data_IF_120821373235
#
_entry.id   IF_120821373235
#
_cell.length_a   1.000
_cell.length_b   1.000
_cell.length_c   1.000
_cell.angle_alpha   90.00
_cell.angle_beta   90.00
_cell.angle_gamma   90.00
#
_symmetry.space_group_name_H-M   'P 1'
#
loop_
_entity.id
_entity.type
_entity.pdbx_description
1 polymer ?
#
# COMPACT_ATOMS: atom_id res chain seq x y z
N UNK A 1 8.04 -11.76 3.68
CA UNK A 1 6.39 -11.47 3.17
C UNK A 1 6.70 -11.59 1.53
N UNK A 2 6.71 -12.69 1.00
CA UNK A 2 6.79 -12.92 -0.57
C UNK A 2 6.19 -12.09 -1.48
N UNK A 3 6.75 -10.41 -1.65
CA UNK A 3 6.01 -9.75 -2.25
C UNK A 3 5.18 -10.03 -3.52
N UNK A 4 5.88 -10.70 -4.91
CA UNK A 4 5.28 -11.39 -6.15
C UNK A 4 4.24 -12.09 -5.67
N UNK A 5 3.19 -12.41 -4.60
CA UNK A 5 1.73 -12.95 -4.64
C UNK A 5 1.03 -11.67 -4.10
N UNK A 6 0.99 -10.94 -4.00
CA UNK A 6 0.11 -9.81 -3.84
C UNK A 6 -1.44 -10.00 -4.77
N UNK A 7 -1.27 -9.63 -6.04
CA UNK A 7 -1.63 -9.57 -6.69
C UNK A 7 -2.60 -10.68 -7.33
N UNK A 8 -2.42 -11.81 -6.79
CA UNK A 8 -3.17 -12.97 -6.63
C UNK A 8 -4.13 -12.99 -5.59
N UNK A 9 -3.69 -12.40 -4.28
CA UNK A 9 -4.82 -12.40 -3.39
C UNK A 9 -5.79 -11.74 -3.67
N UNK A 10 -5.97 -10.88 -4.04
CA UNK A 10 -7.14 -9.74 -4.17
C UNK A 10 -8.00 -9.97 -5.66
N UNK A 11 -9.62 -10.31 -5.32
CA UNK A 11 -10.69 -11.22 -6.03
C UNK A 11 -11.36 -10.46 -6.29
N UNK A 12 -11.61 -8.98 -5.39
CA UNK A 12 -12.17 -7.50 -5.96
C UNK A 12 -11.74 -6.88 -5.77
N UNK A 13 -12.38 -5.39 -6.58
CA UNK A 13 -11.93 -4.24 -6.40
C UNK A 13 -12.07 -3.15 -4.98
N UNK A 14 -13.21 -4.01 -4.33
CA UNK A 14 -13.53 -3.77 -3.26
C UNK A 14 -12.29 -4.25 -2.23
N UNK A 15 -11.76 -5.28 -2.01
CA UNK A 15 -10.85 -5.54 -0.91
C UNK A 15 -9.55 -4.75 -1.04
N UNK A 16 -8.94 -4.38 -2.43
CA UNK A 16 -7.74 -3.63 -2.82
C UNK A 16 -8.67 -2.48 -1.93
N UNK A 17 -9.27 -1.71 -2.53
CA UNK A 17 -9.91 -0.42 -1.87
C UNK A 17 -9.56 -0.29 -0.31
N UNK A 18 -10.32 -1.07 0.08
CA UNK A 18 -9.63 -1.22 1.99
C UNK A 18 -8.27 -1.47 2.11
N UNK A 19 -7.34 -2.17 1.48
CA UNK A 19 -6.11 -2.86 1.70
C UNK A 19 -5.62 -1.18 1.36
N UNK A 20 -5.84 -0.73 -0.14
CA UNK A 20 -4.83 0.64 -0.11
C UNK A 20 -5.54 1.39 1.38
N UNK A 21 -6.94 1.52 1.89
CA UNK A 21 -7.12 2.58 3.36
C UNK A 21 -6.09 2.30 4.17
N UNK A 22 -5.97 1.14 4.42
CA UNK A 22 -5.05 0.27 5.75
C UNK A 22 -4.36 0.73 5.39
N UNK A 23 -3.11 0.99 4.69
CA UNK A 23 -2.06 1.53 4.55
C UNK A 23 -1.60 2.56 4.48
N UNK A 24 -2.90 3.20 3.92
CA UNK A 24 -2.24 4.64 3.85
C UNK A 24 -2.91 5.06 5.62
N UNK A 25 -3.90 5.02 5.92
CA UNK A 25 -3.74 4.94 7.68
C UNK A 25 -2.71 4.64 8.08
N UNK A 26 -2.01 3.65 7.56
CA UNK A 26 -0.66 3.07 8.81
C UNK A 26 0.77 4.02 8.24
N UNK A 27 0.46 4.62 7.05
CA UNK A 27 1.19 5.35 6.34
C UNK A 27 1.40 7.03 7.43
N UNK A 28 0.33 6.96 7.34
CA UNK A 28 -0.18 8.64 7.95
C UNK A 28 0.12 8.79 9.22
N UNK A 29 0.15 7.12 10.10
CA UNK A 29 0.10 7.32 11.71
C UNK A 29 1.84 7.25 11.87
N UNK A 30 2.64 6.82 10.83
CA UNK A 30 3.95 6.40 10.70
C UNK A 30 4.70 8.01 10.31
N UNK A 31 3.83 8.64 9.40
CA UNK A 31 4.52 10.00 9.00
C UNK A 31 4.26 10.91 10.33
N UNK A 32 3.05 10.71 11.46
CA UNK A 32 3.02 11.40 12.45
C UNK A 32 4.04 11.16 13.85
N UNK A 33 4.50 9.64 13.67
CA UNK A 33 5.70 9.17 14.48
C UNK A 33 7.05 9.68 14.15
N UNK A 34 7.22 9.83 13.03
CA UNK A 34 8.39 10.57 12.02
C UNK A 34 8.58 11.72 12.49
N UNK A 35 7.46 12.70 12.31
CA UNK A 35 7.86 14.13 13.11
C UNK A 35 8.31 13.81 14.46
N UNK A 36 7.64 13.11 15.27
CA UNK A 36 8.06 13.58 16.74
C UNK A 36 9.35 12.43 17.27
N UNK A 37 9.70 11.53 16.05
CA UNK A 37 11.09 11.06 16.32
C UNK A 37 12.09 11.94 16.76
N UNK A 38 13.25 11.38 18.23
CA UNK A 38 13.83 12.23 18.71
C UNK A 38 15.11 12.05 17.38
N UNK A 39 15.50 11.10 17.26
CA UNK A 39 16.79 10.52 16.24
C UNK A 39 16.52 10.68 15.02
N UNK A 40 16.98 10.51 13.81
CA UNK A 40 17.71 10.76 12.17
C UNK A 40 17.72 9.66 12.23
N UNK A 41 18.37 8.83 13.18
CA UNK A 41 18.19 7.16 12.77
C UNK A 41 16.66 6.44 12.73
N UNK A 42 15.63 7.28 13.92
CA UNK A 42 14.34 6.65 13.65
C UNK A 42 13.45 6.85 12.56
N UNK A 43 13.88 8.57 12.58
CA UNK A 43 13.47 8.81 11.35
C UNK A 43 13.35 8.84 10.13
N UNK A 44 14.68 7.90 9.39
CA UNK A 44 15.22 6.61 8.55
C UNK A 44 14.60 5.76 8.69
N UNK A 45 14.67 4.98 9.66
CA UNK A 45 14.04 3.58 9.89
C UNK A 45 12.22 3.91 9.26
N UNK A 46 11.68 5.21 10.40
CA UNK A 46 10.03 5.12 9.99
C UNK A 46 9.67 5.29 8.09
N UNK A 47 11.04 6.22 7.65
CA UNK A 47 10.70 6.95 6.49
C UNK A 47 10.95 5.40 5.24
N UNK A 48 11.80 4.97 5.75
CA UNK A 48 12.04 2.86 4.67
C UNK A 48 10.78 2.55 4.66
N UNK A 49 10.21 2.35 6.14
CA UNK A 49 8.67 1.99 6.28
C UNK A 49 7.26 2.38 5.78
N UNK A 50 7.70 3.80 5.36
CA UNK A 50 6.77 4.39 5.19
C UNK A 50 6.71 4.32 2.96
N UNK A 51 8.02 4.13 2.77
CA UNK A 51 8.75 4.24 1.54
C UNK A 51 7.88 2.50 0.97
N UNK A 52 7.96 1.35 1.83
CA UNK A 52 7.48 -0.06 1.64
C UNK A 52 6.14 0.14 1.60
N UNK A 53 5.56 1.01 2.20
CA UNK A 53 4.10 0.98 2.32
C UNK A 53 3.70 1.62 1.07
N UNK A 54 4.17 2.62 0.73
CA UNK A 54 3.86 3.12 -1.11
C UNK A 54 3.85 2.83 -2.00
N UNK A 55 4.74 1.55 -1.98
CA UNK A 55 5.40 0.40 -2.97
C UNK A 55 4.14 -0.36 -2.70
N UNK A 56 3.67 -0.76 -1.90
CA UNK A 56 2.29 -1.54 -1.45
C UNK A 56 1.69 -1.11 -2.53
N UNK A 57 0.79 -0.01 -2.14
CA UNK A 57 -0.31 0.56 -2.35
C UNK A 57 -0.38 0.70 -3.91
N UNK A 58 0.90 1.38 -4.48
CA UNK A 58 1.07 1.42 -5.60
C UNK A 58 1.17 0.13 -6.66
N UNK A 59 1.76 -0.86 -5.79
CA UNK A 59 1.46 -2.72 -6.60
C UNK A 59 -0.59 -2.74 -6.40
N UNK A 60 -0.77 -2.30 -5.32
CA UNK A 60 -2.40 -2.28 -5.26
C UNK A 60 -2.90 -1.95 -6.50
N UNK A 61 -2.68 -0.50 -6.70
CA UNK A 61 -3.69 0.26 -7.69
C UNK A 61 -3.18 -0.23 -8.97
N UNK A 62 -2.18 -0.62 -9.05
CA UNK A 62 -2.31 -1.56 -10.53
C UNK A 62 -2.83 -2.84 -10.71
N UNK A 63 -3.24 -3.28 -9.74
CA UNK A 63 -3.98 -4.64 -9.76
C UNK A 63 -5.38 -3.77 -9.38
N UNK A 64 -5.57 -3.47 -9.36
CA UNK A 64 -7.06 -2.52 -9.17
C UNK A 64 -7.40 -2.40 -10.90
N UNK A 65 -6.79 -1.68 -11.34
CA UNK A 65 -6.82 -1.23 -12.87
C UNK A 65 -7.00 -2.14 -13.72
N UNK A 66 -5.56 -3.19 -13.42
CA UNK A 66 -6.00 -4.86 -14.09
C UNK A 66 -7.08 -5.41 -14.22
N UNK A 67 -7.67 -5.39 -12.74
CA UNK A 67 -9.04 -5.87 -12.42
C UNK A 67 -10.38 -4.84 -12.92
N UNK A 68 -10.01 -3.89 -13.21
CA UNK A 68 -11.52 -3.47 -13.82
C UNK A 68 -11.01 -3.12 -15.13
N UNK A 69 -9.96 -3.24 -15.90
CA UNK A 69 -9.94 -3.50 -16.93
C UNK A 69 -10.62 -4.97 -17.78
N UNK A 70 -9.98 -5.98 -16.64
CA UNK A 70 -10.59 -7.02 -16.80
C UNK A 70 -12.35 -7.03 -17.07
N UNK A 71 -12.84 -6.61 -15.95
CA UNK A 71 -14.37 -6.21 -16.17
C UNK A 71 -14.77 -5.89 -16.74
N UNK A 72 -14.23 -4.53 -17.33
CA UNK A 72 -14.96 -3.71 -18.84
C UNK A 72 -14.92 -4.49 -19.89
N UNK A 73 -13.98 -5.51 -20.35
CA UNK A 73 -13.55 -5.92 -21.52
C UNK A 73 -14.49 -7.43 -21.39
N UNK A 74 -15.29 -7.32 -20.45
CA UNK A 74 -16.21 -8.27 -20.16
C UNK A 74 -17.80 -8.14 -20.32
N UNK A 75 -18.50 -6.90 -20.60
CA UNK A 75 -19.39 -6.13 -21.03
C UNK A 75 -19.85 -5.87 -22.51
#
# INVERSE_FOLDING_TARGET
MDYKNITSTFKSVLDIDKAIESFNRKAKSLRKKAVNAPTLAEKLTINKEIKTINEIVFKLKLNYFKLEDRLSNHV
#
